data_IF_060271072389
#
_entry.id   IF_060271072389
#
_cell.length_a   1.000
_cell.length_b   1.000
_cell.length_c   1.000
_cell.angle_alpha   90.00
_cell.angle_beta   90.00
_cell.angle_gamma   90.00
#
_symmetry.space_group_name_H-M   'P 1'
#
loop_
_entity.id
_entity.type
_entity.pdbx_description
1 polymer ?
#
# COMPACT_ATOMS: atom_id res chain seq x y z
N UNK A 1 8.05 9.13 -14.28
CA UNK A 1 6.71 9.15 -14.00
C UNK A 1 6.18 9.60 -12.32
N UNK A 2 5.19 10.62 -12.62
CA UNK A 2 4.73 10.84 -11.16
C UNK A 2 3.20 10.51 -11.02
N UNK A 3 2.72 10.06 -10.13
CA UNK A 3 1.77 9.53 -9.85
C UNK A 3 0.99 10.47 -8.48
N UNK A 4 -0.39 10.27 -8.64
CA UNK A 4 -1.47 10.83 -7.58
C UNK A 4 -1.81 9.60 -7.36
N UNK A 5 -1.18 9.47 -5.44
CA UNK A 5 -2.06 8.14 -4.66
C UNK A 5 -2.66 8.61 -3.46
N UNK A 6 -3.36 7.38 -3.19
CA UNK A 6 -3.95 7.43 -1.36
C UNK A 6 -3.85 6.61 -0.42
N UNK A 7 -3.46 7.53 0.26
CA UNK A 7 -3.10 5.97 1.27
C UNK A 7 -3.85 5.65 2.51
N UNK A 8 -4.16 5.11 3.45
CA UNK A 8 -4.87 4.93 4.42
C UNK A 8 -5.53 6.12 4.99
N UNK A 9 -6.72 5.85 5.93
CA UNK A 9 -7.41 6.88 6.51
C UNK A 9 -6.85 7.99 7.23
N UNK A 10 -5.87 7.38 8.03
CA UNK A 10 -5.29 8.50 9.04
C UNK A 10 -3.49 8.47 8.36
N UNK A 11 -2.83 8.86 7.06
CA UNK A 11 -2.40 8.66 6.45
C UNK A 11 -0.55 9.14 7.21
N UNK A 12 -0.66 10.24 8.32
CA UNK A 12 0.41 10.48 8.53
C UNK A 12 1.18 9.55 9.63
N UNK A 13 2.06 9.34 9.52
CA UNK A 13 3.15 8.37 10.54
C UNK A 13 3.36 6.94 10.30
N UNK A 14 4.05 6.14 10.55
CA UNK A 14 4.44 5.11 10.52
C UNK A 14 3.42 3.87 11.00
N UNK A 15 2.84 3.00 10.21
CA UNK A 15 1.68 2.10 10.49
C UNK A 15 2.53 1.47 11.61
N UNK A 16 1.69 1.16 13.02
CA UNK A 16 1.88 0.43 14.14
C UNK A 16 1.28 -0.52 14.44
N UNK A 17 -0.01 -0.59 13.97
CA UNK A 17 -0.68 -2.14 14.22
C UNK A 17 -1.78 -2.16 12.90
N UNK A 18 -2.38 -3.43 13.12
CA UNK A 18 -3.91 -3.50 12.33
C UNK A 18 -4.91 -2.59 12.42
N UNK A 19 -5.28 -2.23 11.43
CA UNK A 19 -6.73 -1.45 11.82
C UNK A 19 -6.55 0.45 12.05
N UNK A 20 -5.04 0.67 12.12
CA UNK A 20 -4.61 2.08 12.42
C UNK A 20 -4.86 3.11 11.52
N UNK A 21 -5.56 2.35 10.33
CA UNK A 21 -5.45 3.53 8.89
C UNK A 21 -4.06 3.83 8.36
N UNK A 22 -3.03 3.53 8.76
CA UNK A 22 -1.86 4.38 8.36
C UNK A 22 -1.06 3.45 7.46
N UNK A 23 -0.58 3.99 6.42
CA UNK A 23 0.78 3.75 5.14
C UNK A 23 1.80 3.26 5.92
N UNK A 24 2.40 2.26 5.70
CA UNK A 24 3.80 1.94 6.30
C UNK A 24 4.46 2.86 5.80
N UNK A 25 5.53 3.50 6.30
CA UNK A 25 6.81 4.45 6.08
C UNK A 25 8.14 3.28 6.12
N UNK A 26 8.79 4.15 4.71
CA UNK A 26 9.93 3.58 4.58
C UNK A 26 10.75 2.62 3.52
N UNK A 27 11.57 1.71 3.87
CA UNK A 27 12.08 1.51 2.63
C UNK A 27 11.05 -0.27 2.58
N UNK A 28 10.62 -0.51 1.11
CA UNK A 28 9.84 -1.83 1.08
C UNK A 28 10.21 -2.44 -0.27
N UNK A 29 10.04 -3.76 -0.33
CA UNK A 29 10.03 -4.15 -1.84
C UNK A 29 9.24 -4.60 -2.34
N UNK A 30 8.89 -4.98 -3.51
CA UNK A 30 7.36 -5.86 -4.08
C UNK A 30 7.68 -6.88 -4.13
N UNK A 31 7.01 -8.24 -3.80
CA UNK A 31 7.02 -9.22 -3.02
C UNK A 31 6.13 -9.93 -4.39
N UNK A 32 5.19 -9.54 -4.87
CA UNK A 32 4.47 -10.20 -6.28
C UNK A 32 3.54 -9.62 -6.47
N UNK A 33 3.22 -10.09 -8.19
CA UNK A 33 2.12 -9.31 -8.87
C UNK A 33 1.16 -10.15 -8.64
N UNK A 34 -0.56 -9.30 -8.64
CA UNK A 34 -1.48 -10.19 -8.83
C UNK A 34 -2.68 -9.49 -9.89
N UNK A 35 -2.77 -10.39 -10.65
CA UNK A 35 -3.78 -10.26 -11.71
C UNK A 35 -5.24 -10.00 -10.99
N UNK A 36 -5.79 -10.84 -10.24
CA UNK A 36 -6.76 -11.29 -9.79
C UNK A 36 -7.37 -10.84 -8.79
N UNK A 37 -6.67 -9.26 -8.34
CA UNK A 37 -6.97 -8.94 -6.99
C UNK A 37 -8.59 -8.04 -7.21
N UNK A 38 -9.06 -8.21 -6.40
CA UNK A 38 -10.51 -7.35 -5.37
C UNK A 38 -10.66 -6.04 -6.18
N UNK A 39 -9.53 -5.01 -6.59
CA UNK A 39 -9.13 -3.83 -6.53
C UNK A 39 -8.06 -3.45 -7.97
N UNK A 40 -8.77 -4.98 -9.04
CA UNK A 40 -8.30 -4.52 -10.51
C UNK A 40 -6.71 -5.73 -10.84
N UNK A 41 -5.74 -4.65 -10.43
CA UNK A 41 -4.33 -5.22 -10.37
C UNK A 41 -3.70 -4.85 -8.86
N UNK A 42 -2.89 -5.47 -8.62
CA UNK A 42 -2.46 -5.33 -7.02
C UNK A 42 -0.69 -5.55 -7.67
N UNK A 43 0.15 -4.88 -6.32
CA UNK A 43 1.42 -5.79 -6.06
C UNK A 43 1.67 -5.59 -4.70
N UNK A 44 2.04 -6.48 -4.22
CA UNK A 44 2.66 -6.79 -2.72
C UNK A 44 3.48 -6.19 -2.58
N UNK A 45 3.69 -5.92 -1.37
CA UNK A 45 4.93 -5.40 -0.81
C UNK A 45 5.53 -6.18 0.50
N UNK A 46 6.73 -6.10 1.16
CA UNK A 46 7.29 -6.92 1.81
C UNK A 46 6.68 -6.63 3.52
N UNK A 47 5.39 -5.61 3.61
CA UNK A 47 5.16 -5.93 5.07
C UNK A 47 4.27 -6.44 5.70
N UNK A 48 4.75 -6.67 6.62
CA UNK A 48 5.55 -6.47 7.95
C UNK A 48 6.96 -6.87 7.59
N UNK A 49 7.95 -6.08 7.76
CA UNK A 49 9.26 -6.41 7.77
C UNK A 49 9.92 -7.19 8.69
N UNK A 50 11.16 -6.89 9.07
CA UNK A 50 11.55 -7.16 10.61
C UNK A 50 11.62 -6.03 11.16
N UNK A 51 12.18 -5.02 11.28
CA UNK A 51 11.64 -4.15 11.61
C UNK A 51 10.33 -3.74 11.98
N UNK A 52 9.51 -3.87 11.11
CA UNK A 52 7.67 -3.66 11.55
C UNK A 52 7.30 -4.23 12.65
N UNK A 53 8.42 -5.93 12.31
CA UNK A 53 7.33 -6.99 13.87
C UNK A 53 8.02 -6.74 14.82
N UNK A 54 9.18 -6.23 14.85
CA UNK A 54 10.13 -6.30 16.12
C UNK A 54 9.45 -5.26 16.90
N UNK A 55 8.83 -3.86 16.55
CA UNK A 55 8.61 -2.50 17.12
C UNK A 55 7.26 -3.26 17.61
N UNK A 56 6.40 -3.96 16.44
CA UNK A 56 5.18 -4.04 16.98
C UNK A 56 4.83 -4.91 18.20
N UNK A 57 5.94 -5.92 18.36
CA UNK A 57 5.88 -7.11 19.49
C UNK A 57 6.50 -6.47 21.00
N UNK A 58 7.59 -4.91 20.53
CA UNK A 58 7.70 -4.52 21.84
C UNK A 58 6.50 -3.67 22.32
N UNK A 59 5.47 -3.61 21.43
CA UNK A 59 4.53 -2.96 22.01
C UNK A 59 3.10 -3.39 21.88
N UNK A 60 3.40 -4.89 22.04
CA UNK A 60 2.35 -5.64 22.39
C UNK A 60 1.41 -5.73 21.33
N UNK A 61 1.72 -5.33 20.15
CA UNK A 61 0.56 -5.07 18.57
C UNK A 61 0.94 -6.08 17.65
N UNK A 62 -0.06 -6.16 16.84
CA UNK A 62 -0.39 -6.84 15.67
C UNK A 62 0.23 -5.78 14.40
N UNK A 63 1.12 -5.97 13.86
CA UNK A 63 1.21 -4.62 12.84
C UNK A 63 0.36 -5.20 11.29
N UNK A 64 -0.04 -6.26 11.69
CA UNK A 64 -1.28 -6.87 10.38
C UNK A 64 -0.58 -7.26 8.61
N UNK A 65 -0.94 -7.03 8.00
CA UNK A 65 -0.60 -7.93 7.01
C UNK A 65 -0.61 -7.17 5.27
N UNK A 66 -0.65 -7.70 4.02
CA UNK A 66 -1.26 -7.52 3.27
C UNK A 66 -1.67 -6.05 2.80
N UNK A 67 -0.34 -5.23 2.78
CA UNK A 67 -0.61 -4.03 2.00
C UNK A 67 -0.21 -4.26 1.04
N UNK A 68 -0.77 -3.68 -0.41
CA UNK A 68 -0.44 -3.55 -1.83
C UNK A 68 -0.74 -2.04 -2.37
N UNK A 69 -0.09 -2.08 -3.67
CA UNK A 69 -0.24 -0.84 -4.21
C UNK A 69 -1.09 -1.65 -5.62
N UNK A 70 -2.24 -1.00 -5.44
CA UNK A 70 -3.69 -1.48 -6.19
C UNK A 70 -4.07 -0.74 -6.56
N UNK A 71 -5.27 -0.61 -7.68
CA UNK A 71 -6.14 0.24 -8.37
C UNK A 71 -8.05 0.14 -7.90
N UNK A 72 -8.49 0.75 -8.74
CA UNK A 72 -9.39 1.33 -7.88
C UNK A 72 -10.54 0.14 -7.99
N UNK A 73 -10.53 -0.61 -8.98
CA UNK A 73 -11.49 -1.54 -9.09
C UNK A 73 -12.40 -1.19 -9.17
N UNK A 74 -14.23 -1.40 -8.85
CA UNK A 74 -15.16 -0.41 -9.51
C UNK A 74 -15.39 0.50 -8.06
N UNK A 75 -14.62 0.93 -7.36
CA UNK A 75 -14.59 2.06 -6.18
C UNK A 75 -14.70 3.69 -7.14
N UNK A 76 -15.84 4.55 -6.37
CA UNK A 76 -15.87 5.84 -7.35
C UNK A 76 -14.41 6.37 -7.48
N UNK A 77 -14.22 6.81 -8.66
CA UNK A 77 -12.73 7.84 -8.43
C UNK A 77 -12.68 8.74 -8.15
N UNK A 78 -14.34 9.65 -7.81
CA UNK A 78 -14.36 11.03 -7.18
C UNK A 78 -13.72 10.56 -5.33
N UNK A 79 -13.85 9.37 -5.04
CA UNK A 79 -13.68 9.38 -3.48
C UNK A 79 -11.62 9.18 -3.52
N UNK A 80 -11.54 8.81 -4.89
CA UNK A 80 -10.30 8.54 -5.17
C UNK A 80 -9.13 10.46 -5.24
N UNK A 81 -10.15 10.99 -5.48
CA UNK A 81 -9.28 12.20 -6.10
C UNK A 81 -9.39 12.97 -4.52
N UNK A 82 -10.44 12.87 -3.57
CA UNK A 82 -11.00 13.53 -2.53
C UNK A 82 -10.11 12.84 -1.10
N UNK A 83 -10.32 11.91 -0.92
CA UNK A 83 -9.98 11.17 0.09
C UNK A 83 -9.34 10.21 0.61
N UNK A 84 -7.92 10.05 1.38
CA UNK A 84 -7.60 8.79 1.63
C UNK A 84 -8.55 8.20 2.34
N UNK A 85 -8.79 6.76 1.52
CA UNK A 85 -9.84 6.09 1.67
C UNK A 85 -9.38 4.63 2.11
N UNK A 86 -8.01 4.24 2.21
CA UNK A 86 -7.97 2.97 1.77
C UNK A 86 -7.60 2.44 3.36
N UNK A 87 -7.42 1.24 3.71
CA UNK A 87 -7.19 1.14 5.25
C UNK A 87 -5.85 0.49 5.25
N UNK A 88 -4.53 1.26 4.81
CA UNK A 88 -3.28 1.10 4.90
C UNK A 88 -2.50 0.85 3.49
N UNK A 89 -3.34 0.20 2.22
CA UNK A 89 -2.69 0.15 0.86
C UNK A 89 -2.50 1.33 0.42
N UNK A 90 -1.83 1.61 -0.62
CA UNK A 90 -2.11 2.53 -1.67
C UNK A 90 -2.43 2.72 -2.91
N UNK A 91 -3.40 3.72 -3.20
CA UNK A 91 -4.41 3.81 -3.89
C UNK A 91 -3.72 4.27 -5.47
N UNK A 92 -4.06 4.12 -6.78
CA UNK A 92 -3.86 4.46 -7.83
C UNK A 92 -5.42 4.60 -8.72
N UNK A 93 -5.38 5.08 -9.99
CA UNK A 93 -6.00 4.75 -10.54
C UNK A 93 -6.06 3.53 -11.37
N UNK A 94 -6.79 2.94 -11.71
CA UNK A 94 -7.19 1.72 -12.81
C UNK A 94 -6.06 1.67 -14.05
N UNK A 95 -5.82 2.82 -14.80
CA UNK A 95 -5.13 2.96 -15.58
C UNK A 95 -3.68 3.50 -15.03
N UNK A 96 -3.56 3.83 -14.33
CA UNK A 96 -2.25 4.03 -13.43
C UNK A 96 -1.92 2.73 -13.01
N UNK A 97 -2.01 1.84 -12.07
CA UNK A 97 -1.89 0.57 -11.70
C UNK A 97 -1.54 -0.45 -13.01
N UNK A 98 -2.27 -0.27 -14.14
CA UNK A 98 -1.60 -1.03 -15.40
C UNK A 98 -0.60 -0.57 -15.89
N UNK A 99 -0.25 0.45 -15.88
CA UNK A 99 1.15 1.27 -16.17
C UNK A 99 2.12 0.97 -15.10
N UNK A 100 2.00 0.86 -13.78
CA UNK A 100 3.18 0.30 -12.65
C UNK A 100 3.38 -1.11 -13.10
N UNK A 101 1.83 -1.75 -12.71
CA UNK A 101 2.23 -2.99 -12.83
C UNK A 101 3.55 -3.80 -14.19
N UNK A 102 2.90 -3.15 -15.17
CA UNK A 102 4.02 -2.90 -16.47
C UNK A 102 5.72 -2.97 -16.68
N UNK A 103 5.81 -2.06 -15.76
CA UNK A 103 6.81 -1.32 -15.11
C UNK A 103 7.90 -2.04 -14.37
N UNK A 104 7.31 -2.51 -13.33
CA UNK A 104 8.23 -3.36 -12.08
C UNK A 104 7.69 -4.49 -11.58
N UNK A 105 8.71 -5.24 -11.43
CA UNK A 105 9.29 -6.98 -11.40
C UNK A 105 9.22 -7.14 -9.53
N UNK A 106 8.37 -8.47 -9.23
CA UNK A 106 9.19 -8.81 -8.02
C UNK A 106 10.52 -8.47 -7.57
N UNK A 107 11.06 -7.95 -6.74
CA UNK A 107 12.31 -7.14 -5.75
C UNK A 107 12.76 -6.33 -5.86
N UNK A 108 11.92 -4.94 -6.78
CA UNK A 108 11.74 -3.67 -6.77
C UNK A 108 11.70 -3.01 -6.01
N UNK A 109 12.64 -1.85 -5.48
CA UNK A 109 12.51 -1.78 -4.27
C UNK A 109 11.85 -0.11 -3.94
N UNK A 110 11.37 0.08 -3.14
CA UNK A 110 10.35 1.43 -3.23
C UNK A 110 10.88 1.66 -1.75
N UNK A 111 10.21 3.45 -1.81
CA UNK A 111 10.10 4.10 -0.83
C UNK A 111 8.80 4.31 -0.18
N UNK A 112 8.61 4.76 0.67
CA UNK A 112 7.28 5.16 0.99
C UNK A 112 7.21 6.18 1.67
N UNK A 113 6.79 7.22 2.02
CA UNK A 113 6.65 8.44 2.65
C UNK A 113 5.10 9.11 2.42
N UNK A 114 4.99 9.66 4.03
CA UNK A 114 3.57 10.17 3.89
C UNK A 114 3.64 11.76 3.94
#
# INVERSE_FOLDING_TARGET
>A
KAYRIRLGFSPQGQKEKEGDGKTPEGKYYITHKNQNSKFYLSLGINFPNQSDKKRALQRGLNPGSDIFIHGLGKKNILLHYFFDWTEGCIAVTNKEIEEIYGLVEPGTIIYIYA
#
